data_IF_459968468017
#
_entry.id   IF_459968468017
#
_cell.length_a   1.000
_cell.length_b   1.000
_cell.length_c   1.000
_cell.angle_alpha   90.00
_cell.angle_beta   90.00
_cell.angle_gamma   90.00
#
_symmetry.space_group_name_H-M   'P 1'
#
loop_
_entity.id
_entity.type
_entity.pdbx_description
1 polymer ?
#
# COMPACT_ATOMS: atom_id res chain seq x y z
N UNK A 1 19.63 21.30 7.04
CA UNK A 1 21.06 21.73 6.90
C UNK A 1 21.59 22.42 5.67
N UNK A 2 20.52 22.00 4.49
CA UNK A 2 20.53 23.11 2.93
C UNK A 2 20.13 24.52 3.67
N UNK A 3 19.34 25.14 4.17
CA UNK A 3 18.83 26.09 4.79
C UNK A 3 19.92 27.34 4.93
N UNK A 4 20.99 27.23 5.78
CA UNK A 4 21.88 28.01 6.63
C UNK A 4 23.04 28.52 5.46
N UNK A 5 23.66 27.14 4.35
CA UNK A 5 24.77 27.85 3.73
C UNK A 5 24.52 28.71 2.58
N UNK A 6 22.89 28.91 2.30
CA UNK A 6 22.80 29.80 1.18
C UNK A 6 23.19 31.58 1.43
N UNK A 7 23.19 31.80 2.49
CA UNK A 7 22.79 32.82 3.05
C UNK A 7 23.91 33.70 3.33
N UNK A 8 25.15 32.71 3.36
CA UNK A 8 26.40 33.44 3.21
C UNK A 8 26.79 34.12 1.42
N UNK A 9 26.18 33.40 0.27
CA UNK A 9 26.79 33.95 -0.94
C UNK A 9 26.06 34.78 -1.34
N UNK A 10 24.64 35.47 -0.82
CA UNK A 10 24.11 36.76 -1.48
C UNK A 10 24.80 37.91 -0.92
N UNK A 11 26.12 37.70 -0.36
CA UNK A 11 26.50 39.16 0.16
C UNK A 11 27.56 39.93 -0.75
N UNK A 12 28.27 38.99 -1.97
CA UNK A 12 29.38 39.40 -2.81
C UNK A 12 28.90 39.62 -4.20
N UNK A 13 27.79 39.52 -4.74
CA UNK A 13 27.35 39.47 -5.80
C UNK A 13 26.64 40.04 -6.22
N UNK A 14 26.80 41.71 -6.80
CA UNK A 14 25.59 42.19 -7.30
C UNK A 14 24.08 42.23 -7.64
N UNK A 15 23.72 43.18 -7.41
CA UNK A 15 21.88 43.13 -7.33
C UNK A 15 21.58 42.59 -8.47
N UNK A 16 22.00 42.61 -9.69
CA UNK A 16 21.44 42.02 -11.54
C UNK A 16 21.02 40.79 -10.97
N UNK A 17 22.49 39.70 -10.59
CA UNK A 17 22.66 38.66 -10.68
C UNK A 17 21.73 37.96 -9.56
N UNK A 18 21.46 38.51 -8.36
CA UNK A 18 20.13 38.19 -7.30
C UNK A 18 18.98 38.19 -7.90
N UNK A 19 18.50 38.68 -9.33
CA UNK A 19 17.44 38.69 -9.76
C UNK A 19 16.95 37.38 -10.56
N UNK A 20 17.92 37.04 -11.26
CA UNK A 20 18.01 35.32 -11.74
C UNK A 20 18.12 34.22 -11.41
N UNK A 21 19.14 34.52 -10.20
CA UNK A 21 18.77 33.54 -9.33
C UNK A 21 17.77 33.26 -8.10
N UNK A 22 16.79 34.38 -7.88
CA UNK A 22 15.67 33.83 -7.45
C UNK A 22 14.74 33.40 -7.85
N UNK A 23 14.72 33.62 -9.51
CA UNK A 23 13.87 33.35 -10.60
C UNK A 23 14.00 31.94 -10.38
N UNK A 24 15.03 31.18 -10.65
CA UNK A 24 15.60 29.80 -11.00
C UNK A 24 15.15 29.22 -9.39
N UNK A 25 15.54 29.59 -8.53
CA UNK A 25 14.96 29.25 -6.97
C UNK A 25 13.27 29.11 -7.31
N UNK A 26 12.42 30.20 -7.60
CA UNK A 26 11.40 30.38 -7.43
C UNK A 26 10.40 29.51 -8.17
N UNK A 27 11.50 28.85 -9.62
CA UNK A 27 11.02 27.72 -10.17
C UNK A 27 11.22 26.45 -10.23
N UNK A 28 11.78 26.17 -8.99
CA UNK A 28 12.38 24.86 -8.20
C UNK A 28 11.49 24.22 -7.36
N UNK A 29 11.09 25.61 -6.91
CA UNK A 29 10.32 25.48 -5.89
C UNK A 29 9.09 25.01 -5.96
N UNK A 30 8.60 25.89 -7.23
CA UNK A 30 7.44 25.29 -8.12
C UNK A 30 7.34 24.23 -8.28
N UNK A 31 8.51 23.58 -8.85
CA UNK A 31 8.75 22.24 -9.61
C UNK A 31 8.80 21.12 -7.91
N UNK A 32 9.07 21.32 -7.16
CA UNK A 32 9.12 20.87 -6.36
C UNK A 32 7.81 20.68 -5.39
N UNK A 33 7.12 21.55 -5.19
CA UNK A 33 5.91 21.53 -4.92
C UNK A 33 4.81 20.86 -5.74
N UNK A 34 4.85 20.79 -7.07
CA UNK A 34 4.07 20.31 -8.17
C UNK A 34 4.47 18.50 -8.05
N UNK A 35 5.98 17.89 -8.20
CA UNK A 35 5.75 16.96 -7.71
C UNK A 35 5.68 16.53 -6.48
N UNK A 36 5.58 16.80 -5.67
CA UNK A 36 4.70 16.18 -4.32
C UNK A 36 3.07 16.12 -4.10
N UNK A 37 2.24 16.61 -5.49
CA UNK A 37 0.91 15.85 -5.56
C UNK A 37 0.71 14.98 -5.82
N UNK A 38 0.14 14.31 -4.64
CA UNK A 38 -0.53 13.10 -5.23
C UNK A 38 -1.64 12.88 -6.13
N UNK A 39 -1.73 12.12 -6.77
CA UNK A 39 -2.81 11.87 -8.00
C UNK A 39 -4.17 10.89 -7.31
N UNK A 40 -5.55 11.69 -7.29
CA UNK A 40 -6.05 11.17 -6.69
C UNK A 40 -7.82 10.72 -7.42
N UNK A 41 -7.42 9.14 -7.62
CA UNK A 41 -8.40 9.07 -8.70
C UNK A 41 -9.97 8.65 -7.85
N UNK A 42 -10.99 8.80 -8.71
CA UNK A 42 -12.43 9.22 -8.00
C UNK A 42 -13.01 7.70 -8.15
N UNK A 43 -12.72 6.89 -8.94
CA UNK A 43 -13.22 5.06 -8.91
C UNK A 43 -12.09 4.24 -9.14
N UNK A 44 -12.09 2.98 -8.92
CA UNK A 44 -11.57 1.96 -9.41
C UNK A 44 -11.12 1.74 -10.77
N UNK A 45 -11.78 2.44 -11.58
CA UNK A 45 -11.25 2.19 -13.20
C UNK A 45 -10.41 3.19 -13.87
N UNK A 46 -10.25 4.61 -12.75
CA UNK A 46 -9.05 5.49 -12.86
C UNK A 46 -7.95 4.93 -12.07
N UNK A 47 -7.95 4.00 -10.64
CA UNK A 47 -6.78 3.41 -10.39
C UNK A 47 -6.44 2.87 -11.01
N UNK A 48 -7.17 1.73 -11.67
CA UNK A 48 -6.70 0.22 -12.52
C UNK A 48 -5.63 1.12 -13.67
N UNK A 49 -6.19 2.50 -14.29
CA UNK A 49 -5.47 3.09 -15.39
C UNK A 49 -4.31 3.68 -14.70
N UNK A 50 -4.43 4.11 -13.87
CA UNK A 50 -2.96 4.56 -12.91
C UNK A 50 -1.75 3.58 -13.10
N UNK A 51 -2.43 2.61 -12.44
CA UNK A 51 -1.60 1.48 -11.87
C UNK A 51 -0.81 0.69 -13.59
N UNK A 52 -1.83 0.46 -14.37
CA UNK A 52 -1.17 0.09 -15.63
C UNK A 52 -0.72 0.88 -16.77
N UNK A 53 -0.48 2.23 -16.28
CA UNK A 53 0.38 2.80 -17.00
C UNK A 53 1.66 3.13 -16.55
N UNK A 54 1.55 2.39 -15.25
CA UNK A 54 3.12 2.32 -14.18
C UNK A 54 2.89 3.67 -13.38
N UNK A 55 1.97 4.67 -13.01
CA UNK A 55 2.02 5.85 -12.14
C UNK A 55 2.85 4.94 -10.83
N UNK A 56 3.75 5.77 -10.12
CA UNK A 56 4.73 5.06 -8.82
C UNK A 56 3.64 4.89 -7.86
N UNK A 57 3.27 4.12 -7.08
CA UNK A 57 1.82 3.56 -6.07
C UNK A 57 2.25 5.16 -5.12
N UNK A 58 3.72 5.74 -4.29
CA UNK A 58 3.67 6.49 -3.46
C UNK A 58 2.86 7.69 -3.98
N UNK A 59 2.87 8.22 -5.10
CA UNK A 59 2.08 9.42 -5.56
C UNK A 59 0.10 9.47 -6.22
N UNK A 60 0.15 8.02 -5.64
CA UNK A 60 -1.35 7.64 -5.61
C UNK A 60 -2.57 7.94 -4.16
N UNK A 61 -3.69 8.67 -4.44
CA UNK A 61 -4.28 8.83 -2.46
C UNK A 61 -5.07 8.10 -3.64
N UNK A 62 -5.22 6.87 -2.66
CA UNK A 62 -6.61 6.15 -2.31
C UNK A 62 -7.95 6.22 -1.68
N UNK A 63 -7.05 7.47 -1.04
CA UNK A 63 -8.89 7.87 0.57
C UNK A 63 -10.17 8.01 -0.41
N UNK A 64 -10.31 8.34 -1.81
CA UNK A 64 -11.49 7.92 -2.18
C UNK A 64 -12.17 6.61 -2.89
N UNK A 65 -10.92 6.00 -2.69
CA UNK A 65 -11.67 4.56 -3.32
C UNK A 65 -11.84 3.05 -2.05
N UNK A 66 -13.00 2.48 -2.55
CA UNK A 66 -13.99 1.56 -1.92
C UNK A 66 -13.62 0.64 -2.51
N UNK A 67 -13.47 0.24 -3.20
CA UNK A 67 -13.12 -1.36 -4.26
C UNK A 67 -11.74 -1.10 -4.49
N UNK A 68 -11.25 -2.47 -4.54
CA UNK A 68 -9.91 -2.45 -4.26
C UNK A 68 -9.52 -4.37 -5.13
N UNK A 69 -10.98 -4.71 -5.90
CA UNK A 69 -10.98 -5.86 -6.01
C UNK A 69 -10.23 -6.05 -6.82
N UNK A 70 -9.32 -7.15 -7.41
CA UNK A 70 -8.93 -7.46 -8.88
C UNK A 70 -7.79 -6.26 -9.21
N UNK A 71 -7.34 -5.65 -8.38
CA UNK A 71 -6.13 -3.87 -8.61
C UNK A 71 -5.32 -4.29 -9.20
N UNK A 72 -4.60 -6.25 -8.63
CA UNK A 72 -3.43 -6.48 -9.17
C UNK A 72 -3.38 -8.21 -9.65
N UNK A 73 -4.64 -8.18 -10.28
CA UNK A 73 -4.97 -9.56 -10.01
C UNK A 73 -4.04 -10.37 -11.93
N UNK A 74 -4.17 -11.37 -12.42
CA UNK A 74 -3.39 -11.95 -12.60
C UNK A 74 -2.85 -11.92 -14.12
N UNK A 75 -3.51 -10.51 -14.92
CA UNK A 75 -2.76 -10.07 -15.85
C UNK A 75 -1.31 -9.46 -16.02
N UNK A 76 -1.13 -8.95 -15.18
CA UNK A 76 0.54 -8.83 -14.92
C UNK A 76 1.13 -9.04 -13.70
N UNK A 77 1.92 -10.35 -13.72
CA UNK A 77 2.77 -10.85 -12.79
C UNK A 77 4.17 -10.38 -12.37
N UNK A 78 4.23 -8.96 -11.59
CA UNK A 78 5.43 -8.06 -10.95
C UNK A 78 5.80 -8.36 -9.98
N UNK A 79 7.41 -8.10 -10.53
CA UNK A 79 8.60 -8.09 -9.07
C UNK A 79 8.13 -7.09 -8.29
N UNK A 80 8.72 -7.93 -6.78
CA UNK A 80 7.95 -6.92 -5.46
C UNK A 80 8.40 -5.69 -5.45
N UNK A 81 9.29 -4.79 -6.36
CA UNK A 81 9.88 -3.22 -6.91
C UNK A 81 8.65 -2.84 -7.25
N UNK A 82 7.65 -3.40 -8.31
CA UNK A 82 6.94 -2.60 -8.61
C UNK A 82 5.69 -1.92 -7.73
N UNK A 83 5.85 -2.95 -6.55
CA UNK A 83 4.83 -2.61 -5.57
C UNK A 83 5.45 -1.58 -4.29
N UNK A 84 6.14 -1.22 -4.56
CA UNK A 84 6.95 0.30 -3.36
C UNK A 84 5.80 0.96 -3.51
N UNK A 85 5.74 1.63 -2.94
CA UNK A 85 4.81 2.94 -2.44
C UNK A 85 3.53 2.68 -1.94
N UNK A 86 3.46 1.51 -1.92
CA UNK A 86 1.74 0.71 -1.90
C UNK A 86 1.34 0.76 0.14
N UNK A 87 2.46 0.69 0.75
CA UNK A 87 2.39 0.81 2.52
C UNK A 87 1.54 2.53 2.51
N UNK A 88 1.83 3.23 1.76
CA UNK A 88 1.47 4.61 1.88
C UNK A 88 -0.47 4.61 1.61
N UNK A 89 -0.67 4.15 0.68
CA UNK A 89 -2.38 3.72 0.58
C UNK A 89 -2.61 3.86 1.76
N UNK A 90 -4.13 4.81 1.20
CA UNK A 90 -5.10 5.11 2.29
C UNK A 90 -6.04 4.07 2.19
N UNK A 91 -6.32 3.09 2.89
CA UNK A 91 -7.18 2.08 2.70
C UNK A 91 -8.68 2.18 3.70
N UNK A 92 -8.53 3.03 4.48
CA UNK A 92 -9.71 3.06 5.67
C UNK A 92 -11.51 3.26 5.07
N UNK A 93 -11.35 3.73 3.55
CA UNK A 93 -12.48 3.72 3.26
C UNK A 93 -12.74 2.04 2.30
N UNK A 94 -11.94 1.46 2.10
CA UNK A 94 -11.68 0.76 1.48
C UNK A 94 -13.01 -0.58 2.05
N UNK A 95 -13.84 -1.48 1.38
CA UNK A 95 -15.15 -2.00 1.45
C UNK A 95 -14.92 -3.76 1.13
N UNK A 96 -13.84 -3.71 -0.06
CA UNK A 96 -13.87 -5.28 -0.62
C UNK A 96 -12.31 -4.56 -0.72
N UNK A 97 -11.77 -6.20 -0.84
CA UNK A 97 -10.04 -6.28 -1.62
C UNK A 97 -10.19 -7.77 -2.19
N UNK A 98 -10.99 -7.95 -2.46
CA UNK A 98 -11.63 -9.38 -3.45
C UNK A 98 -9.89 -9.77 -4.18
N UNK A 99 -9.46 -10.87 -3.75
CA UNK A 99 -8.55 -10.80 -5.09
C UNK A 99 -7.45 -10.01 -5.73
N UNK A 100 -7.13 -9.16 -4.87
CA UNK A 100 -6.53 -8.51 -4.46
C UNK A 100 -5.08 -8.06 -5.32
N UNK A 101 -4.61 -8.89 -4.52
CA UNK A 101 -2.64 -9.71 -4.93
C UNK A 101 -3.08 -11.41 -5.49
N UNK A 102 -3.94 -11.55 -5.95
CA UNK A 102 -4.30 -13.11 -6.47
C UNK A 102 -3.18 -13.56 -7.42
N UNK A 103 -2.11 -14.60 -7.45
CA UNK A 103 -1.38 -15.18 -8.10
C UNK A 103 -0.12 -14.19 -8.01
N UNK A 104 -0.51 -12.71 -7.60
CA UNK A 104 1.31 -12.31 -6.90
C UNK A 104 1.92 -12.77 -6.62
N UNK A 105 2.84 -13.99 -7.44
CA UNK A 105 4.12 -14.22 -6.77
C UNK A 105 5.42 -13.53 -5.67
N UNK A 106 5.49 -12.57 -6.11
CA UNK A 106 6.41 -12.03 -5.92
C UNK A 106 5.82 -10.91 -4.39
N UNK A 107 5.21 -10.83 -4.55
CA UNK A 107 4.64 -9.60 -3.84
C UNK A 107 4.69 -9.74 -2.11
N UNK A 108 5.54 -8.72 -1.73
CA UNK A 108 6.05 -8.91 0.04
C UNK A 108 6.51 -7.53 0.21
N UNK A 109 5.29 -6.44 0.13
CA UNK A 109 5.35 -5.30 0.25
C UNK A 109 5.16 -5.16 1.96
N UNK A 110 5.38 -4.42 2.67
CA UNK A 110 4.73 -4.06 4.37
C UNK A 110 3.58 -3.37 4.21
N UNK A 111 2.57 -3.93 4.63
CA UNK A 111 0.95 -3.47 4.52
C UNK A 111 0.69 -3.54 5.92
N UNK A 112 1.31 -3.52 7.17
CA UNK A 112 0.89 -3.66 7.98
C UNK A 112 0.28 -2.49 8.98
N UNK A 113 0.26 -1.38 8.10
CA UNK A 113 -0.40 -0.22 8.55
C UNK A 113 -1.78 0.15 7.79
N UNK A 114 -2.01 -0.62 7.46
CA UNK A 114 -3.48 -0.81 6.72
C UNK A 114 -4.35 -0.78 7.31
N UNK A 115 -5.33 0.25 7.25
CA UNK A 115 -6.75 -0.17 8.03
C UNK A 115 -7.27 -0.72 7.11
N UNK A 116 -8.04 -2.41 7.77
CA UNK A 116 -9.00 -2.91 7.32
C UNK A 116 -10.15 -2.93 7.69
N UNK A 117 -10.47 -2.28 8.67
CA UNK A 117 -11.85 -2.45 9.52
C UNK A 117 -13.10 -2.09 9.25
N UNK A 118 -12.98 -1.20 7.89
CA UNK A 118 -14.67 -1.37 6.99
C UNK A 118 -14.45 -2.27 6.02
N UNK A 119 -13.37 -3.28 6.37
CA UNK A 119 -13.64 -4.31 4.63
C UNK A 119 -14.39 -5.48 4.85
N UNK A 120 -15.27 -5.93 4.42
CA UNK A 120 -16.05 -6.47 4.16
C UNK A 120 -16.10 -8.16 3.48
N UNK A 121 -15.33 -8.18 2.41
CA UNK A 121 -14.63 -9.36 2.05
C UNK A 121 -12.80 -9.07 1.30
N UNK A 122 -12.66 -10.48 1.39
CA UNK A 122 -10.97 -10.01 1.66
C UNK A 122 -11.01 -11.56 0.47
N UNK A 123 -11.95 -12.24 -0.32
CA UNK A 123 -11.28 -13.75 -0.66
C UNK A 123 -10.84 -13.48 -1.43
N UNK A 124 -9.67 -14.63 -1.33
CA UNK A 124 -8.34 -14.96 -2.02
C UNK A 124 -7.31 -13.60 -2.30
N UNK A 125 -7.77 -12.82 -1.45
CA UNK A 125 -6.94 -11.31 -1.20
C UNK A 125 -5.09 -12.05 -1.81
N UNK A 126 -4.69 -12.86 -1.22
CA UNK A 126 -3.36 -13.12 -1.16
C UNK A 126 -3.09 -14.70 -1.79
N UNK A 127 -4.57 -15.40 -1.82
CA UNK A 127 -4.12 -16.78 -2.91
C UNK A 127 -3.14 -16.93 -4.26
N UNK A 128 -2.48 -17.84 -3.82
CA UNK A 128 -1.29 -18.01 -4.31
C UNK A 128 0.02 -17.11 -4.59
N UNK A 129 0.13 -16.06 -3.54
CA UNK A 129 0.91 -15.24 -3.15
C UNK A 129 2.02 -15.93 -2.77
N UNK A 130 3.16 -16.43 -2.88
CA UNK A 130 4.31 -17.60 -2.39
C UNK A 130 5.02 -16.56 -1.68
N UNK A 131 5.67 -15.34 -1.87
CA UNK A 131 6.42 -14.46 -1.60
C UNK A 131 6.17 -13.77 -0.13
N UNK A 132 4.50 -13.53 -0.03
CA UNK A 132 4.29 -12.87 1.05
C UNK A 132 4.24 -13.38 2.32
N UNK A 133 5.30 -12.67 3.55
CA UNK A 133 5.39 -13.30 4.28
C UNK A 133 5.32 -12.50 5.67
N UNK A 134 4.44 -10.82 5.37
CA UNK A 134 4.36 -9.93 6.18
C UNK A 134 3.66 -9.89 7.19
N UNK A 135 4.00 -9.32 8.62
CA UNK A 135 3.24 -9.37 10.08
C UNK A 135 1.85 -8.66 10.13
N UNK A 136 0.61 -9.16 9.86
CA UNK A 136 -0.06 -8.42 10.06
C UNK A 136 -1.30 -8.72 11.40
N UNK A 137 -0.75 -8.77 12.38
CA UNK A 137 -1.46 -8.95 13.99
C UNK A 137 -1.90 -7.46 14.01
N UNK A 138 -1.51 -6.40 13.48
CA UNK A 138 -1.91 -5.17 13.66
C UNK A 138 -3.33 -4.84 12.81
N UNK A 139 -4.28 -5.80 12.06
CA UNK A 139 -5.16 -5.83 11.34
C UNK A 139 -6.27 -6.14 12.25
N UNK A 140 -6.89 -4.77 12.66
CA UNK A 140 -8.08 -5.31 13.23
C UNK A 140 -9.64 -5.81 12.08
N UNK A 141 -9.84 -7.05 11.76
CA UNK A 141 -10.54 -7.36 10.39
C UNK A 141 -11.52 -7.90 11.31
N UNK A 142 -13.00 -7.40 10.74
CA UNK A 142 -14.41 -7.60 11.22
C UNK A 142 -14.87 -9.02 11.15
N UNK A 143 -15.27 -9.54 12.45
CA UNK A 143 -16.26 -11.10 12.40
C UNK A 143 -16.78 -11.04 11.27
N UNK A 144 -17.91 -10.23 10.46
CA UNK A 144 -18.18 -10.33 9.57
C UNK A 144 -17.59 -10.73 7.90
N UNK A 145 -15.82 -9.73 7.71
CA UNK A 145 -15.63 -10.10 6.88
C UNK A 145 -15.50 -11.72 6.16
N UNK A 146 -15.66 -11.59 4.84
CA UNK A 146 -15.37 -12.72 4.46
C UNK A 146 -13.91 -13.01 3.54
N UNK A 147 -13.07 -14.09 4.63
CA UNK A 147 -11.91 -14.28 4.59
C UNK A 147 -11.41 -15.35 3.81
N UNK A 148 -12.82 -15.78 2.89
CA UNK A 148 -12.52 -17.53 2.42
C UNK A 148 -11.09 -17.46 1.45
N UNK A 149 -10.60 -18.39 1.28
CA UNK A 149 -9.57 -18.67 0.72
C UNK A 149 -8.28 -17.98 0.91
N UNK A 150 -8.54 -17.07 1.19
CA UNK A 150 -7.74 -15.52 1.62
C UNK A 150 -6.06 -15.85 1.28
N UNK A 151 -5.56 -16.84 1.91
CA UNK A 151 -4.07 -17.54 1.60
C UNK A 151 -4.26 -18.92 1.10
N UNK A 152 -5.02 -19.44 0.47
CA UNK A 152 -5.48 -20.47 -0.11
C UNK A 152 -3.80 -20.72 -0.74
N UNK A 153 -2.89 -21.33 -1.31
CA UNK A 153 -1.49 -21.95 -1.15
C UNK A 153 -0.99 -20.93 -1.65
N UNK A 154 -1.04 -20.32 -0.11
CA UNK A 154 0.32 -19.31 0.23
C UNK A 154 0.88 -19.67 0.70
N UNK A 155 2.62 -19.48 1.00
CA UNK A 155 3.63 -19.76 1.38
C UNK A 155 3.18 -18.76 3.24
N UNK A 156 2.42 -18.19 3.06
CA UNK A 156 2.06 -17.47 4.57
C UNK A 156 1.79 -18.24 5.53
N UNK A 157 2.26 -19.13 6.52
CA UNK A 157 1.25 -19.29 7.70
C UNK A 157 1.16 -18.21 8.56
N UNK A 158 -0.45 -18.02 8.56
CA UNK A 158 -0.71 -16.73 9.28
C UNK A 158 -0.54 -16.89 11.37
N UNK A 159 0.69 -16.20 11.83
CA UNK A 159 0.78 -16.20 13.17
C UNK A 159 -0.36 -15.81 13.28
N UNK A 160 -1.35 -16.34 13.91
CA UNK A 160 -2.18 -16.03 14.56
C UNK A 160 -2.67 -15.72 15.87
N UNK A 161 -2.37 -14.55 16.10
CA UNK A 161 -3.23 -14.47 17.59
C UNK A 161 -4.64 -14.33 17.55
N UNK A 162 -5.53 -15.12 17.36
CA UNK A 162 -6.94 -15.48 17.68
C UNK A 162 -7.27 -14.84 16.05
N UNK A 163 -8.85 -16.18 15.80
CA UNK A 163 -9.81 -15.28 14.80
C UNK A 163 -9.70 -15.15 13.18
N UNK A 164 -8.84 -16.88 13.02
CA UNK A 164 -9.38 -17.64 11.88
C UNK A 164 -9.53 -19.33 12.25
N UNK A 165 -10.72 -19.64 12.35
CA UNK A 165 -10.75 -20.52 12.11
C UNK A 165 -12.39 -20.77 12.25
N UNK A 166 -13.17 -21.02 10.71
CA UNK A 166 -14.94 -20.74 10.53
C UNK A 166 -15.28 -22.16 11.81
N UNK A 167 -14.58 -22.89 12.38
CA UNK A 167 -15.75 -23.70 13.26
C UNK A 167 -14.69 -23.52 15.09
N UNK A 168 -15.61 -23.12 15.96
CA UNK A 168 -15.52 -22.65 16.94
C UNK A 168 -14.14 -22.11 17.41
N UNK A 169 -14.60 -20.71 18.56
CA UNK A 169 -13.99 -20.53 19.52
C UNK A 169 -12.90 -21.26 20.25
N UNK A 170 -11.99 -21.99 19.98
CA UNK A 170 -10.70 -22.45 20.92
C UNK A 170 -9.92 -21.36 21.09
N UNK A 171 -9.80 -21.42 22.70
CA UNK A 171 -9.04 -21.04 23.72
C UNK A 171 -7.42 -21.23 22.99
N UNK A 172 -6.35 -20.53 23.35
CA UNK A 172 -5.14 -20.24 22.90
C UNK A 172 -4.49 -21.01 23.48
N UNK A 173 -5.11 -22.16 24.54
CA UNK A 173 -4.46 -22.90 24.86
C UNK A 173 -4.79 -24.61 24.41
N UNK A 174 -5.84 -24.41 23.35
CA UNK A 174 -6.13 -25.95 22.49
C UNK A 174 -5.43 -25.29 21.18
N UNK A 175 -5.22 -24.21 20.82
CA UNK A 175 -4.50 -23.81 19.53
C UNK A 175 -2.93 -24.05 19.99
N UNK A 176 -2.53 -24.30 20.69
CA UNK A 176 -1.19 -24.88 20.88
C UNK A 176 -0.67 -26.40 21.19
N UNK A 177 -2.07 -26.98 20.95
CA UNK A 177 -1.90 -28.30 20.70
C UNK A 177 -2.21 -28.86 19.47
N UNK A 178 -3.06 -28.34 18.22
CA UNK A 178 -3.03 -28.97 17.06
C UNK A 178 -1.58 -29.25 16.51
N UNK A 179 -1.58 -30.30 15.26
CA UNK A 179 -0.30 -30.70 14.75
C UNK A 179 0.14 -29.47 13.76
N UNK A 180 1.15 -29.33 13.87
CA UNK A 180 1.60 -28.18 13.15
C UNK A 180 2.55 -28.90 11.64
N UNK A 181 1.99 -28.77 10.78
CA UNK A 181 2.47 -29.32 9.39
C UNK A 181 3.52 -28.37 8.51
#
# INVERSE_FOLDING_TARGET
>A
MMKFVFMAICLLVGLSSYSKEKQVLLTELKTAKESERKIIPQNKKELISLIRQGTPLDKIDTSKITDMSGLFDVDIIRGNEFFKGIETWDTSNVTSMVEMFVNQEYFNQDISSWNVAKVKDMRGMFKSTHSFHQNLNAWAVSEDCNVEGMFRNSKLIPKINGYWSKDKKLSLQEILKLPQW
#
